data_IF_641128678263
#
_entry.id   IF_641128678263
#
_cell.length_a   1.000
_cell.length_b   1.000
_cell.length_c   1.000
_cell.angle_alpha   90.00
_cell.angle_beta   90.00
_cell.angle_gamma   90.00
#
_symmetry.space_group_name_H-M   'P 1'
#
loop_
_entity.id
_entity.type
_entity.pdbx_description
1 polymer ?
#
# COMPACT_ATOMS: atom_id res chain seq x y z
N UNK A 1 5.50 17.77 7.33
CA UNK A 1 5.30 17.28 5.87
C UNK A 1 3.86 18.21 5.81
N UNK A 2 4.35 18.70 4.36
CA UNK A 2 3.17 19.74 3.99
C UNK A 2 2.16 19.48 3.34
N UNK A 3 1.39 18.17 3.61
CA UNK A 3 0.13 18.01 2.74
C UNK A 3 -0.77 19.02 2.41
N UNK A 4 -0.25 19.78 1.39
CA UNK A 4 -0.80 21.37 1.23
C UNK A 4 -2.52 20.66 0.36
N UNK A 5 -3.45 21.50 1.59
CA UNK A 5 -5.11 21.42 0.66
C UNK A 5 -5.55 19.98 1.73
N UNK A 6 -6.93 20.21 1.44
CA UNK A 6 -7.67 19.13 2.16
C UNK A 6 -6.98 17.57 1.89
N UNK A 7 -7.15 16.71 2.06
CA UNK A 7 -7.01 15.28 1.78
C UNK A 7 -8.31 14.35 2.20
N UNK A 8 -8.50 13.41 1.89
CA UNK A 8 -9.71 12.82 1.79
C UNK A 8 -9.58 10.98 1.60
N UNK A 9 -9.76 10.56 2.40
CA UNK A 9 -9.88 9.06 2.24
C UNK A 9 -11.31 8.09 2.62
N UNK A 10 -11.51 7.17 1.66
CA UNK A 10 -12.72 6.46 1.95
C UNK A 10 -12.29 4.90 1.85
N UNK A 11 -12.51 4.37 2.30
CA UNK A 11 -12.39 2.67 3.01
C UNK A 11 -13.98 1.47 2.60
N UNK A 12 -13.61 0.56 1.67
CA UNK A 12 -13.87 -0.37 1.23
C UNK A 12 -13.55 -1.96 1.86
N UNK A 13 -14.30 -2.67 2.47
CA UNK A 13 -13.56 -3.86 2.60
C UNK A 13 -14.11 -5.22 1.52
N UNK A 14 -13.53 -5.74 0.80
CA UNK A 14 -13.93 -6.65 -0.38
C UNK A 14 -13.04 -8.02 -0.45
N UNK A 15 -13.90 -8.84 -0.79
CA UNK A 15 -13.32 -10.58 -0.35
C UNK A 15 -12.79 -10.92 -1.44
N UNK A 16 -13.14 -11.10 -3.07
CA UNK A 16 -13.16 -11.73 -3.91
C UNK A 16 -11.67 -11.00 -5.17
N UNK A 17 -11.40 -11.31 -5.34
CA UNK A 17 -10.58 -11.00 -6.70
C UNK A 17 -11.14 -9.76 -7.99
N UNK A 18 -12.01 -10.48 -8.09
CA UNK A 18 -13.15 -9.80 -8.58
C UNK A 18 -13.53 -8.36 -8.53
N UNK A 19 -14.38 -8.45 -6.81
CA UNK A 19 -14.38 -7.51 -6.65
C UNK A 19 -14.08 -6.23 -6.16
N UNK A 20 -12.22 -6.66 -5.50
CA UNK A 20 -11.28 -5.68 -5.37
C UNK A 20 -10.88 -5.23 -7.40
N UNK A 21 -11.09 -5.98 -8.27
CA UNK A 21 -10.56 -5.38 -9.36
C UNK A 21 -11.63 -4.34 -9.84
N UNK A 22 -13.48 -5.06 -9.99
CA UNK A 22 -14.03 -4.12 -10.46
C UNK A 22 -14.31 -2.86 -9.70
N UNK A 23 -14.51 -2.50 -8.54
CA UNK A 23 -14.25 -1.12 -7.19
C UNK A 23 -13.42 -0.53 -7.93
N UNK A 24 -11.75 -1.21 -7.99
CA UNK A 24 -10.91 -0.75 -8.51
C UNK A 24 -10.82 0.06 -9.89
N UNK A 25 -11.66 -0.54 -10.67
CA UNK A 25 -11.83 0.07 -12.23
C UNK A 25 -12.63 1.01 -11.86
N UNK A 26 -13.81 0.75 -11.53
CA UNK A 26 -14.64 1.90 -11.00
C UNK A 26 -14.39 3.16 -10.56
N UNK A 27 -13.42 3.22 -10.00
CA UNK A 27 -12.35 4.52 -8.91
C UNK A 27 -12.03 5.10 -10.00
N UNK A 28 -11.67 4.62 -11.10
CA UNK A 28 -10.59 4.83 -12.10
C UNK A 28 -9.10 6.34 -11.33
N UNK A 29 -8.45 5.23 -10.73
CA UNK A 29 -7.61 5.69 -9.82
C UNK A 29 -6.12 6.40 -11.17
N UNK A 30 -5.67 7.32 -10.76
CA UNK A 30 -4.43 7.46 -11.95
C UNK A 30 -3.28 6.89 -11.24
N UNK A 31 -2.93 5.99 -9.61
CA UNK A 31 -2.24 5.47 -9.68
C UNK A 31 -2.52 4.19 -8.72
N UNK A 32 -2.61 3.23 -8.84
CA UNK A 32 -3.60 2.15 -7.90
C UNK A 32 -1.61 1.29 -6.97
N UNK A 33 -1.69 1.42 -5.69
CA UNK A 33 -0.79 0.95 -4.67
C UNK A 33 -1.31 -0.89 -3.98
N UNK A 34 -0.79 -1.41 -4.01
CA UNK A 34 -1.42 -2.73 -3.64
C UNK A 34 0.17 -3.46 -2.48
N UNK A 35 -0.41 -3.69 -1.59
CA UNK A 35 1.01 -3.85 -0.42
C UNK A 35 0.78 -5.37 -0.43
N UNK A 36 1.19 -5.80 -1.28
CA UNK A 36 1.79 -7.60 -1.44
C UNK A 36 2.73 -7.63 -2.64
N UNK A 37 3.80 -8.35 -2.33
CA UNK A 37 4.87 -8.97 -3.68
C UNK A 37 3.70 -8.58 -4.76
N UNK A 38 4.61 -8.22 -6.03
CA UNK A 38 4.44 -8.17 -7.18
C UNK A 38 5.07 -8.85 -8.18
N UNK A 39 6.30 -9.84 -7.85
CA UNK A 39 7.01 -10.60 -8.49
C UNK A 39 7.33 -11.67 -7.48
N UNK A 40 8.09 -12.78 -8.12
CA UNK A 40 8.35 -13.90 -7.24
C UNK A 40 9.98 -13.86 -7.06
N UNK A 41 9.72 -15.25 -6.17
CA UNK A 41 11.31 -15.35 -5.85
C UNK A 41 12.35 -14.44 -4.52
N UNK A 42 13.59 -14.56 -4.99
CA UNK A 42 14.48 -14.11 -3.68
C UNK A 42 14.94 -12.19 -3.85
N UNK A 43 14.06 -11.72 -3.66
CA UNK A 43 14.12 -10.38 -3.97
C UNK A 43 14.89 -9.75 -2.96
N UNK A 44 15.80 -8.16 -3.44
CA UNK A 44 16.62 -7.34 -2.72
C UNK A 44 15.78 -6.86 -1.83
N UNK A 45 14.45 -6.12 -2.18
CA UNK A 45 13.50 -5.23 -1.30
C UNK A 45 12.94 -6.01 -0.45
N UNK A 46 12.76 -7.36 -0.38
CA UNK A 46 12.35 -8.19 0.83
C UNK A 46 13.39 -8.11 2.06
N UNK A 47 14.53 -8.11 1.36
CA UNK A 47 16.13 -8.29 2.49
C UNK A 47 15.66 -6.56 3.10
N UNK A 48 16.13 -5.90 1.99
CA UNK A 48 16.09 -4.41 2.91
C UNK A 48 14.96 -3.55 3.52
N UNK A 49 13.84 -3.69 3.40
CA UNK A 49 12.91 -3.78 3.72
C UNK A 49 12.75 -4.56 4.98
N UNK A 50 13.22 -5.56 5.43
CA UNK A 50 13.35 -5.96 6.73
C UNK A 50 13.43 -5.11 7.67
N UNK A 51 14.34 -3.98 7.71
CA UNK A 51 13.91 -2.47 8.42
C UNK A 51 12.92 -2.46 9.26
N UNK A 52 11.99 -2.14 8.40
CA UNK A 52 10.89 -1.95 8.27
C UNK A 52 10.06 -2.84 8.57
N UNK A 53 10.25 -4.01 8.97
CA UNK A 53 9.53 -5.73 8.95
C UNK A 53 8.84 -6.15 8.31
N UNK A 54 9.32 -6.37 6.80
CA UNK A 54 9.47 -6.97 5.99
C UNK A 54 9.54 -8.69 6.32
N UNK A 55 8.64 -9.18 5.67
CA UNK A 55 8.87 -10.82 5.76
C UNK A 55 9.01 -11.44 4.62
N UNK A 56 9.98 -12.57 4.74
CA UNK A 56 10.29 -13.17 3.46
C UNK A 56 9.34 -13.79 2.65
N UNK A 57 9.67 -13.85 1.51
CA UNK A 57 8.73 -14.64 0.25
C UNK A 57 8.73 -16.42 0.67
N UNK A 58 9.73 -16.42 1.21
CA UNK A 58 9.92 -17.99 1.35
C UNK A 58 8.78 -18.90 2.49
N UNK A 59 8.25 -18.03 3.35
CA UNK A 59 6.89 -18.12 3.78
C UNK A 59 5.26 -18.24 2.79
N UNK A 60 5.23 -19.46 3.00
CA UNK A 60 4.06 -20.05 2.34
C UNK A 60 2.59 -19.36 2.16
N UNK A 61 2.35 -18.12 3.31
CA UNK A 61 1.43 -17.64 3.51
C UNK A 61 2.06 -16.37 2.42
N UNK A 62 3.09 -15.78 2.18
CA UNK A 62 3.56 -14.77 1.73
C UNK A 62 3.46 -15.18 -0.08
N UNK A 63 3.93 -16.55 -0.35
CA UNK A 63 3.63 -17.29 -1.38
C UNK A 63 2.55 -16.77 -1.95
N UNK A 64 1.17 -17.61 -1.35
CA UNK A 64 -0.08 -16.80 -1.88
C UNK A 64 -0.29 -15.98 -1.75
N UNK A 65 0.18 -15.05 -0.96
CA UNK A 65 -0.38 -13.34 -1.12
C UNK A 65 0.33 -12.93 -2.32
N UNK A 66 1.99 -13.18 -2.75
CA UNK A 66 2.60 -12.63 -4.06
C UNK A 66 1.63 -13.07 -5.20
N UNK A 67 1.53 -14.16 -5.05
CA UNK A 67 0.65 -15.17 -6.53
C UNK A 67 -0.87 -14.62 -6.38
N UNK A 68 -1.15 -14.16 -5.52
CA UNK A 68 -2.61 -13.22 -5.58
C UNK A 68 -2.22 -12.05 -6.20
N UNK A 69 -1.34 -10.95 -5.48
CA UNK A 69 -1.01 -10.00 -5.72
C UNK A 69 -0.37 -9.66 -7.36
N UNK A 70 0.47 -10.66 -7.98
CA UNK A 70 0.87 -10.69 -9.09
C UNK A 70 -0.28 -11.13 -10.06
N UNK A 71 -1.16 -11.95 -9.93
CA UNK A 71 -2.38 -11.88 -10.49
C UNK A 71 -3.72 -10.71 -10.87
N UNK A 72 -3.78 -10.24 -9.79
CA UNK A 72 -4.73 -8.85 -9.64
C UNK A 72 -3.30 -7.73 -10.47
N UNK A 73 -2.43 -7.42 -10.25
CA UNK A 73 -1.53 -6.23 -10.73
C UNK A 73 -1.93 -6.61 -12.32
N UNK A 74 -0.91 -7.94 -12.22
CA UNK A 74 -1.18 -8.43 -14.04
C UNK A 74 -2.85 -7.77 -15.11
N UNK A 75 -3.76 -8.10 -14.32
CA UNK A 75 -4.94 -7.62 -15.14
C UNK A 75 -4.96 -6.26 -14.94
N UNK A 76 -5.03 -5.43 -13.96
CA UNK A 76 -4.80 -3.95 -13.90
C UNK A 76 -3.82 -3.89 -15.05
N UNK A 77 -2.76 -3.94 -15.20
CA UNK A 77 -1.72 -3.85 -16.00
C UNK A 77 -2.33 -3.99 -17.57
N UNK A 78 -2.96 -5.22 -17.76
CA UNK A 78 -3.02 -4.94 -18.59
C UNK A 78 -4.43 -3.92 -19.59
N UNK A 79 -5.03 -3.64 -18.57
CA UNK A 79 -6.05 -2.35 -18.45
C UNK A 79 -4.90 -1.06 -18.70
N UNK A 80 -3.86 -0.95 -18.63
CA UNK A 80 -2.80 0.52 -18.86
C UNK A 80 -3.37 1.21 -17.47
N UNK A 81 -3.76 0.53 -16.54
CA UNK A 81 -3.35 1.37 -15.20
C UNK A 81 -2.38 1.28 -14.61
N UNK A 82 -1.71 2.17 -14.22
CA UNK A 82 -0.46 2.31 -13.48
C UNK A 82 -0.87 1.49 -11.63
N UNK A 83 0.21 0.05 -11.89
CA UNK A 83 0.17 -0.04 -10.76
C UNK A 83 1.80 -0.40 -10.17
N UNK A 84 1.62 0.22 -8.68
CA UNK A 84 2.85 0.16 -8.17
C UNK A 84 2.78 -1.01 -6.79
N UNK A 85 3.93 -1.68 -6.79
CA UNK A 85 4.05 -2.23 -4.93
C UNK A 85 4.45 -1.20 -4.04
N UNK A 86 3.61 -1.54 -2.69
CA UNK A 86 3.94 -0.63 -1.67
C UNK A 86 4.04 -1.55 -0.47
N UNK A 87 5.03 -0.97 0.31
CA UNK A 87 4.73 -1.43 1.80
C UNK A 87 4.29 -0.75 2.73
N UNK A 88 2.80 -0.62 3.30
CA UNK A 88 1.60 -0.06 4.19
C UNK A 88 2.90 0.24 5.65
N UNK A 89 3.27 -0.82 6.21
CA UNK A 89 4.12 -0.72 7.78
C UNK A 89 5.26 0.07 7.29
N UNK A 90 5.64 0.37 6.44
CA UNK A 90 7.28 1.15 6.01
C UNK A 90 6.73 2.56 5.98
N UNK A 91 5.96 2.82 5.15
CA UNK A 91 5.25 3.87 5.27
C UNK A 91 4.50 4.60 6.34
N UNK A 92 3.86 3.96 6.82
CA UNK A 92 3.58 4.22 8.41
C UNK A 92 4.35 4.51 9.80
N UNK A 93 5.94 3.57 9.55
CA UNK A 93 7.06 3.88 10.32
C UNK A 93 7.77 5.15 9.75
N UNK A 94 8.07 5.10 8.59
CA UNK A 94 8.58 6.50 7.95
C UNK A 94 8.55 7.56 7.85
N UNK A 95 6.45 8.13 8.28
CA UNK A 95 5.93 9.07 8.44
C UNK A 95 5.60 9.27 9.62
N UNK A 96 5.84 8.26 10.92
CA UNK A 96 6.04 8.31 12.15
C UNK A 96 4.66 8.42 12.85
N UNK A 97 3.73 7.39 12.03
CA UNK A 97 2.37 7.15 12.18
C UNK A 97 2.35 5.75 12.95
N UNK A 98 3.47 5.30 12.68
CA UNK A 98 3.32 3.59 13.55
C UNK A 98 3.30 3.46 14.65
N UNK A 99 2.16 2.69 15.08
CA UNK A 99 1.47 2.31 16.61
C UNK A 99 1.42 0.97 16.57
N UNK A 100 2.12 0.45 17.99
CA UNK A 100 1.01 -0.69 17.88
C UNK A 100 -0.39 -0.98 17.96
N UNK A 101 -0.71 0.12 18.20
CA UNK A 101 -2.86 0.14 18.11
C UNK A 101 -3.54 0.58 17.30
N UNK A 102 -3.98 0.29 16.25
CA UNK A 102 -4.80 0.78 15.21
C UNK A 102 -5.48 1.21 15.14
N UNK A 103 -6.19 1.60 16.40
CA UNK A 103 -6.63 3.21 17.07
C UNK A 103 -6.13 3.95 16.99
N UNK A 104 -4.55 3.86 17.07
CA UNK A 104 -4.17 5.14 17.86
C UNK A 104 -3.58 5.62 16.53
N UNK A 105 -2.65 4.61 15.60
CA UNK A 105 -2.60 5.05 14.12
C UNK A 105 -3.84 5.34 13.31
N UNK A 106 -4.93 5.32 13.54
CA UNK A 106 -6.50 5.65 12.69
C UNK A 106 -6.63 7.46 13.72
N UNK A 107 -6.31 7.65 14.93
CA UNK A 107 -6.62 9.09 15.89
C UNK A 107 -5.35 9.90 15.37
N UNK A 108 -4.13 9.61 14.89
CA UNK A 108 -3.25 10.43 14.10
C UNK A 108 -3.84 10.76 12.91
N UNK A 109 -3.92 9.43 11.95
CA UNK A 109 -4.50 9.84 10.27
C UNK A 109 -5.74 10.85 10.35
N UNK A 110 -7.03 10.78 11.05
CA UNK A 110 -7.82 12.02 10.96
C UNK A 110 -7.70 13.14 11.27
N UNK A 111 -6.25 13.32 11.90
CA UNK A 111 -5.87 15.10 11.88
C UNK A 111 -5.42 15.42 10.22
N UNK A 112 -4.97 14.67 9.61
CA UNK A 112 -4.37 15.29 8.13
C UNK A 112 -5.11 14.41 7.51
N UNK A 113 -5.99 13.52 7.49
CA UNK A 113 -6.88 13.01 6.38
C UNK A 113 -8.70 12.56 6.36
N UNK A 114 -9.22 13.73 6.18
CA UNK A 114 -10.79 13.52 6.21
C UNK A 114 -11.76 11.79 5.45
N UNK A 115 -12.62 11.66 6.39
CA UNK A 115 -13.44 10.93 5.62
C UNK A 115 -13.53 9.36 6.46
N UNK A 116 -12.29 9.07 7.53
CA UNK A 116 -12.06 8.07 8.17
C UNK A 116 -12.29 7.97 9.27
N UNK A 117 -12.89 8.96 9.75
CA UNK A 117 -13.79 9.39 11.43
C UNK A 117 -15.01 8.94 11.65
N UNK A 118 -15.24 8.44 10.82
CA UNK A 118 -17.05 7.87 11.29
C UNK A 118 -17.30 6.53 11.74
N UNK A 119 -16.09 5.93 11.75
CA UNK A 119 -16.11 5.00 12.85
C UNK A 119 -14.02 3.94 12.88
N UNK A 120 -14.24 3.26 13.82
CA UNK A 120 -13.26 2.60 13.64
C UNK A 120 -12.93 1.92 12.56
N UNK A 121 -11.84 2.13 11.83
CA UNK A 121 -10.88 1.19 10.77
C UNK A 121 -10.73 -0.29 11.15
N UNK A 122 -10.76 -1.21 10.40
CA UNK A 122 -10.06 -2.47 10.96
C UNK A 122 -8.78 -2.43 10.15
N UNK A 123 -7.73 -3.26 10.08
CA UNK A 123 -6.26 -2.76 9.97
C UNK A 123 -6.17 -3.33 8.33
N UNK A 124 -6.74 -3.52 7.93
CA UNK A 124 -6.47 -3.74 6.47
C UNK A 124 -7.15 -2.62 5.40
N UNK A 125 -7.91 -1.61 6.57
CA UNK A 125 -8.38 -0.76 5.73
C UNK A 125 -7.14 0.49 5.88
N UNK A 126 -6.60 0.51 7.35
CA UNK A 126 -5.60 1.41 7.90
C UNK A 126 -4.07 1.23 6.71
N UNK A 127 -4.25 -0.11 6.53
CA UNK A 127 -3.40 -0.45 5.51
C UNK A 127 -3.14 -0.14 4.47
N UNK A 128 -4.44 -0.11 4.00
CA UNK A 128 -5.09 0.65 2.60
C UNK A 128 -4.73 2.24 2.39
N UNK A 129 -5.72 2.61 3.88
CA UNK A 129 -4.97 4.26 3.70
C UNK A 129 -3.59 4.55 3.53
N UNK A 130 -3.05 3.96 4.36
CA UNK A 130 -1.04 4.03 4.39
C UNK A 130 -0.62 3.87 2.63
N UNK A 131 -1.25 3.15 2.04
CA UNK A 131 -1.16 2.16 0.46
C UNK A 131 -1.28 3.58 -0.62
N UNK A 132 -2.86 4.29 -0.28
CA UNK A 132 -2.95 5.75 -0.46
C UNK A 132 -2.52 6.50 -0.44
N UNK A 133 -2.26 6.82 0.91
CA UNK A 133 -0.61 7.46 1.44
C UNK A 133 0.74 8.06 0.30
N UNK A 134 1.08 6.09 0.11
CA UNK A 134 2.02 6.14 -0.45
C UNK A 134 2.23 6.21 -2.13
N UNK A 135 0.99 6.21 -2.77
CA UNK A 135 0.74 6.51 -4.42
C UNK A 135 0.53 7.68 -4.58
N UNK A 136 -0.35 8.59 -3.73
CA UNK A 136 -0.33 10.16 -3.62
C UNK A 136 1.41 10.64 -3.46
N UNK A 137 2.25 10.03 -2.81
CA UNK A 137 3.96 10.65 -2.48
C UNK A 137 4.36 10.18 -3.92
N UNK A 138 4.15 9.23 -4.59
CA UNK A 138 4.88 8.80 -5.83
C UNK A 138 4.63 9.62 -6.76
N UNK A 139 2.78 9.51 -6.76
CA UNK A 139 2.36 10.91 -7.82
C UNK A 139 3.12 12.27 -7.98
N UNK A 140 3.26 12.60 -6.39
CA UNK A 140 3.87 13.78 -6.73
C UNK A 140 5.56 13.92 -6.32
N UNK A 141 5.93 12.45 -7.18
CA UNK A 141 7.94 12.85 -6.75
C UNK A 141 8.22 12.61 -5.28
N UNK A 142 7.55 12.20 -4.25
CA UNK A 142 7.66 11.72 -2.91
C UNK A 142 8.02 10.82 -2.49
N UNK A 143 8.48 9.83 -3.29
CA UNK A 143 8.52 8.42 -3.00
C UNK A 143 9.79 7.86 -4.07
N UNK A 144 10.53 6.69 -2.98
CA UNK A 144 11.38 6.20 -3.64
C UNK A 144 11.50 4.47 -3.84
N UNK A 145 11.72 4.20 -4.87
CA UNK A 145 11.88 2.84 -4.95
C UNK A 145 13.35 1.83 -4.36
N UNK A 146 12.79 0.82 -3.17
CA UNK A 146 12.96 -0.13 -2.53
C UNK A 146 13.68 -1.43 -3.47
N UNK A 147 14.83 -1.88 -3.72
CA UNK A 147 14.97 -2.98 -4.15
C UNK A 147 15.90 -2.89 -5.42
N UNK A 148 15.51 -3.77 -6.77
CA UNK A 148 16.30 -4.22 -7.70
C UNK A 148 15.36 -4.81 -9.14
N UNK A 149 16.04 -4.91 -10.13
CA UNK A 149 15.45 -5.32 -11.63
C UNK A 149 14.65 -6.67 -11.11
N UNK A 150 14.85 -7.50 -10.03
CA UNK A 150 13.62 -8.57 -9.61
C UNK A 150 12.56 -8.32 -8.48
N UNK A 151 12.71 -6.91 -8.32
CA UNK A 151 11.16 -6.27 -7.65
C UNK A 151 11.85 -5.10 -7.09
N UNK A 152 10.70 -4.48 -6.95
CA UNK A 152 10.73 -2.92 -6.29
C UNK A 152 9.49 -2.55 -5.48
N UNK A 153 9.55 -2.08 -4.15
CA UNK A 153 8.75 -1.59 -3.42
C UNK A 153 9.19 0.14 -3.38
N UNK A 154 8.01 0.74 -3.68
CA UNK A 154 7.75 2.00 -3.29
C UNK A 154 7.34 2.40 -1.89
N UNK A 155 8.17 3.07 -1.24
CA UNK A 155 8.17 3.88 0.02
C UNK A 155 8.30 5.19 0.28
N UNK A 156 7.90 5.74 1.49
CA UNK A 156 8.00 7.41 1.38
C UNK A 156 9.68 8.31 1.10
N UNK A 157 9.82 8.90 0.68
CA UNK A 157 11.11 9.85 0.70
C UNK A 157 10.84 10.97 1.23
N UNK A 158 11.35 11.13 2.75
CA UNK A 158 11.96 12.14 3.41
C UNK A 158 13.12 12.70 3.78
#
# INVERSE_FOLDING_TARGET
MDFEGDKFAETKILSTDKEIIEETKKANPVVIAIDAPLSSGNRKCDYDLKIYGALPLSLKSMEILAERGIKISNELKTEKFNVIEVFATATAKILGFHNKSRTAEQKELIKVIKGIDKRLLKKDEIDAVFCAITAYLYYFGKATEVGDERGKVLIPKI
#
